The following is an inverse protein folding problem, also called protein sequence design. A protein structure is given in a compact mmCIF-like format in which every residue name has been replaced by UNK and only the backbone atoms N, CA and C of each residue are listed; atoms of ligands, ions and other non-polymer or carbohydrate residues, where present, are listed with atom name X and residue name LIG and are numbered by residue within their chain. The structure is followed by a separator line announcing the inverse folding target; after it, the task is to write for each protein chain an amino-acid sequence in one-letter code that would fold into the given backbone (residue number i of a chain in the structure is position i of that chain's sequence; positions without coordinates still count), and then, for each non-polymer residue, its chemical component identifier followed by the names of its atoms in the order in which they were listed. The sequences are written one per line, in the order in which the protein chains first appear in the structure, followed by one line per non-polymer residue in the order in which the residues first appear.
data_IF_749676475661
#
_entry.id   IF_749676475661
#
_cell.length_a   1.000
_cell.length_b   1.000
_cell.length_c   1.000
_cell.angle_alpha   90.00
_cell.angle_beta   90.00
_cell.angle_gamma   90.00
#
_symmetry.space_group_name_H-M   'P 1'
#
loop_
_entity.id
_entity.type
_entity.pdbx_description
1 polymer ?
#
# COMPACT_ATOMS: atom_id res chain seq x y z
N UNK A 1 22.65 -9.51 13.00
CA UNK A 1 22.56 -8.36 13.16
C UNK A 1 21.35 -7.15 12.74
N UNK A 2 20.39 -6.98 13.00
CA UNK A 2 19.14 -5.86 13.06
C UNK A 2 19.76 -4.70 12.54
N UNK A 3 19.76 -3.84 11.67
CA UNK A 3 20.28 -2.34 11.53
C UNK A 3 19.22 -1.78 12.06
N UNK A 4 19.60 -0.41 13.15
CA UNK A 4 18.71 0.37 13.34
C UNK A 4 19.03 1.83 13.28
N UNK A 5 17.95 2.63 12.38
CA UNK A 5 18.24 3.97 12.42
C UNK A 5 18.77 5.01 13.89
N UNK A 6 18.33 4.49 14.54
CA UNK A 6 18.89 5.24 15.89
C UNK A 6 20.30 4.82 16.19
N UNK A 7 20.73 3.72 16.22
CA UNK A 7 22.12 3.07 16.15
C UNK A 7 23.47 3.93 15.66
N UNK A 8 22.38 4.32 13.91
CA UNK A 8 23.34 4.99 13.11
C UNK A 8 23.07 6.69 13.05
N UNK A 9 21.94 7.33 14.13
CA UNK A 9 21.86 8.91 14.12
C UNK A 9 22.36 8.97 15.86
N UNK A 10 22.68 8.18 16.10
CA UNK A 10 23.02 8.11 17.84
C UNK A 10 24.64 8.50 17.69
N UNK A 11 25.52 8.19 16.21
CA UNK A 11 26.55 8.83 16.28
C UNK A 11 26.76 10.09 15.70
N UNK A 12 26.03 10.24 15.46
CA UNK A 12 25.84 11.93 15.44
C UNK A 12 25.70 12.91 16.48
N UNK A 13 26.94 13.24 17.22
CA UNK A 13 27.31 14.29 18.53
C UNK A 13 26.43 15.71 18.30
N UNK A 14 25.91 16.28 17.46
CA UNK A 14 24.99 17.24 16.88
C UNK A 14 23.24 16.81 17.65
N UNK A 15 23.13 17.45 18.52
CA UNK A 15 21.62 17.24 18.86
C UNK A 15 20.63 17.42 17.74
N UNK A 16 20.83 18.81 16.98
CA UNK A 16 19.85 19.28 16.45
C UNK A 16 20.25 18.79 14.73
N UNK A 17 21.09 18.36 14.42
CA UNK A 17 21.54 17.85 13.03
C UNK A 17 21.05 15.87 13.44
N UNK A 18 21.27 15.71 14.85
CA UNK A 18 20.79 14.14 14.75
C UNK A 18 19.11 14.56 14.69
N UNK A 19 18.51 15.04 15.37
CA UNK A 19 17.24 15.27 15.23
C UNK A 19 16.59 15.55 13.83
N UNK A 20 16.71 16.30 13.34
CA UNK A 20 16.46 16.35 11.83
C UNK A 20 16.64 15.87 10.77
N UNK A 21 18.41 15.10 10.97
CA UNK A 21 18.24 14.00 9.65
C UNK A 21 17.13 12.91 10.22
N UNK A 22 16.90 12.57 11.83
CA UNK A 22 16.13 11.08 12.31
C UNK A 22 14.48 11.28 11.68
N UNK A 23 14.25 12.57 11.41
CA UNK A 23 12.97 12.85 10.81
C UNK A 23 12.92 12.88 9.65
N UNK A 24 13.87 13.17 8.89
CA UNK A 24 13.70 12.20 7.33
C UNK A 24 14.51 11.35 6.73
N UNK A 25 14.99 10.52 7.25
CA UNK A 25 15.77 9.75 7.23
C UNK A 25 14.59 8.31 8.16
N UNK A 26 13.90 8.97 9.04
CA UNK A 26 12.71 7.95 9.28
C UNK A 26 11.85 7.41 8.27
N UNK A 27 11.16 8.44 7.42
CA UNK A 27 10.30 7.89 6.38
C UNK A 27 10.90 7.23 5.63
N UNK A 28 11.84 7.13 5.01
CA UNK A 28 12.86 6.58 4.13
C UNK A 28 13.07 4.94 4.85
N UNK A 29 13.87 4.71 5.68
CA UNK A 29 13.87 3.60 6.51
C UNK A 29 11.99 2.88 6.75
N UNK A 30 11.24 3.72 6.80
CA UNK A 30 9.56 3.02 7.03
C UNK A 30 9.60 1.99 5.40
N UNK A 31 9.33 2.85 4.58
CA UNK A 31 9.29 2.37 3.19
C UNK A 31 9.68 2.01 2.76
N UNK A 32 11.41 1.80 3.14
CA UNK A 32 12.51 0.67 2.54
C UNK A 32 12.19 -0.44 3.21
N UNK A 33 11.59 -0.71 4.78
CA UNK A 33 11.77 -1.27 5.47
C UNK A 33 10.43 -2.33 5.15
N UNK A 34 9.10 -1.63 4.32
CA UNK A 34 7.66 -1.97 4.14
C UNK A 34 7.44 -1.77 2.79
N UNK A 35 7.86 -3.21 2.30
CA UNK A 35 7.39 -3.30 0.63
C UNK A 35 7.30 -4.97 0.74
N UNK A 36 6.41 -4.63 -0.61
CA UNK A 36 5.96 -6.42 -1.33
C UNK A 36 7.77 -6.78 -2.35
N UNK A 37 8.11 -8.01 -1.85
CA UNK A 37 9.20 -8.95 -2.25
C UNK A 37 8.81 -9.27 -3.62
N UNK A 38 7.07 -9.79 -3.84
CA UNK A 38 6.56 -10.50 -4.76
C UNK A 38 5.72 -9.60 -4.81
N UNK A 39 4.63 -9.60 -6.52
CA UNK A 39 2.73 -9.61 -6.14
C UNK A 39 2.11 -10.48 -6.71
N UNK A 40 1.29 -10.84 -6.08
CA UNK A 40 0.77 -11.97 -6.94
C UNK A 40 -0.70 -11.13 -8.03
N UNK A 41 -0.72 -9.86 -8.06
CA UNK A 41 -1.80 -9.33 -8.76
C UNK A 41 -3.43 -8.76 -7.52
N UNK A 42 -3.51 -8.30 -7.85
CA UNK A 42 -4.65 -7.63 -6.83
C UNK A 42 -6.33 -8.43 -7.91
N UNK A 43 -6.90 -9.11 -7.51
CA UNK A 43 -8.18 -9.50 -8.47
C UNK A 43 -9.83 -8.93 -7.91
N UNK A 44 -10.53 -8.97 -8.82
CA UNK A 44 -12.12 -9.21 -7.55
C UNK A 44 -11.92 -10.48 -7.44
N UNK A 45 -12.74 -10.49 -6.15
CA UNK A 45 -13.18 -11.14 -4.93
C UNK A 45 -13.97 -12.56 -5.71
N UNK A 46 -14.94 -11.85 -6.62
CA UNK A 46 -15.73 -13.09 -7.16
C UNK A 46 -16.74 -12.17 -8.31
N UNK A 47 -17.69 -12.83 -8.54
CA UNK A 47 -18.16 -12.23 -9.77
C UNK A 47 -19.40 -11.50 -9.12
N UNK A 48 -19.49 -9.89 -9.16
CA UNK A 48 -20.56 -9.02 -8.15
C UNK A 48 -20.18 -8.91 -7.18
N UNK A 49 -18.55 -8.58 -6.57
CA UNK A 49 -17.91 -8.60 -5.44
C UNK A 49 -17.72 -6.87 -5.08
N UNK A 50 -18.12 -6.03 -4.26
CA UNK A 50 -17.39 -4.57 -4.30
C UNK A 50 -15.84 -4.87 -3.38
N UNK A 51 -15.57 -6.00 -3.45
CA UNK A 51 -13.84 -5.67 -2.80
C UNK A 51 -13.61 -6.48 -3.56
N UNK A 52 -12.40 -6.27 -3.49
CA UNK A 52 -11.13 -7.43 -4.04
C UNK A 52 -10.08 -8.10 -3.01
N UNK A 53 -9.15 -8.87 -3.78
CA UNK A 53 -8.65 -10.26 -3.35
C UNK A 53 -6.91 -10.58 -3.95
N UNK A 54 -6.23 -10.63 -3.29
CA UNK A 54 -4.87 -10.76 -3.61
C UNK A 54 -5.16 -11.98 -4.44
N UNK A 55 -4.20 -12.28 -5.65
CA UNK A 55 -4.07 -13.60 -6.80
C UNK A 55 -4.22 -15.03 -6.44
N UNK A 56 -4.17 -15.74 -7.06
CA UNK A 56 -3.66 -17.40 -6.89
C UNK A 56 -1.96 -17.76 -6.37
N UNK A 57 -1.27 -16.85 -5.96
CA UNK A 57 0.15 -16.98 -5.63
C UNK A 57 0.23 -16.63 -4.15
N UNK A 58 0.92 -16.97 -3.33
CA UNK A 58 1.11 -16.62 -2.11
C UNK A 58 2.49 -14.99 -2.38
N UNK A 59 2.24 -14.08 -1.52
CA UNK A 59 2.92 -12.81 -2.05
C UNK A 59 3.31 -12.61 -0.39
N UNK A 60 4.83 -12.14 -0.69
CA UNK A 60 6.29 -11.89 -0.01
C UNK A 60 6.31 -10.19 0.20
N UNK A 61 6.69 -9.99 1.48
CA UNK A 61 7.47 -8.72 2.13
C UNK A 61 7.88 -8.67 3.12
N UNK A 62 7.89 -7.89 3.68
CA UNK A 62 7.96 -6.45 4.88
C UNK A 62 7.14 -6.03 5.02
N UNK A 63 6.70 -6.13 6.53
CA UNK A 63 6.46 -4.60 7.36
C UNK A 63 7.58 -4.06 8.19
N UNK A 64 8.00 -3.09 7.80
CA UNK A 64 8.94 -2.62 8.80
C UNK A 64 9.99 -3.81 9.54
N UNK A 65 10.53 -4.32 9.06
CA UNK A 65 11.72 -5.02 8.82
C UNK A 65 11.28 -6.97 8.86
N UNK A 66 9.80 -6.95 9.24
CA UNK A 66 9.67 -7.83 9.95
C UNK A 66 9.18 -8.71 8.30
N UNK A 67 9.27 -10.11 8.32
CA UNK A 67 9.30 -11.09 7.04
C UNK A 67 7.62 -10.86 7.43
N UNK A 68 6.70 -10.96 6.08
CA UNK A 68 5.87 -11.56 5.90
C UNK A 68 5.03 -12.24 5.27
N UNK A 69 3.61 -12.93 5.30
CA UNK A 69 3.44 -13.75 4.18
C UNK A 69 2.44 -13.32 4.65
N UNK A 70 1.73 -13.21 2.82
CA UNK A 70 0.08 -12.86 2.30
C UNK A 70 -0.41 -13.91 1.82
N UNK A 71 -1.35 -15.24 2.21
CA UNK A 71 -1.77 -16.29 1.90
C UNK A 71 -2.66 -15.80 0.14
N UNK A 72 -2.46 -16.92 -0.54
CA UNK A 72 -3.09 -16.70 -2.35
C UNK A 72 -4.69 -16.39 -1.63
N UNK A 73 -5.49 -16.26 -2.55
CA UNK A 73 -6.44 -15.45 -2.41
C UNK A 73 -7.06 -14.97 -1.26
N UNK A 74 -6.36 -13.92 -0.65
CA UNK A 74 -6.48 -13.24 0.96
C UNK A 74 -7.44 -12.07 0.19
N UNK A 75 -8.70 -12.52 0.98
CA UNK A 75 -9.43 -11.57 0.75
C UNK A 75 -9.53 -10.09 1.46
N UNK A 76 -9.61 -8.80 0.79
CA UNK A 76 -9.31 -7.40 1.19
C UNK A 76 -10.24 -6.99 1.71
N UNK A 77 -10.07 -5.84 2.79
CA UNK A 77 -11.77 -4.97 3.11
C UNK A 77 -12.23 -4.80 2.44
N UNK A 78 -13.46 -4.27 2.78
CA UNK A 78 -14.38 -3.60 2.12
C UNK A 78 -13.65 -1.93 1.78
N UNK A 79 -14.27 -1.13 0.74
CA UNK A 79 -13.60 0.03 0.58
C UNK A 79 -14.37 0.96 1.05
N UNK A 80 -15.27 0.91 2.36
CA UNK A 80 -16.64 1.82 2.94
C UNK A 80 -16.16 3.17 2.59
N UNK A 81 -16.73 3.98 2.36
CA UNK A 81 -16.61 5.79 2.13
C UNK A 81 -15.96 6.08 0.96
N UNK A 82 -15.57 5.00 0.47
CA UNK A 82 -14.92 5.17 -0.99
C UNK A 82 -16.02 5.79 -2.17
N UNK A 83 -16.34 7.01 -2.17
CA UNK A 83 -17.46 7.81 -2.81
C UNK A 83 -16.87 8.43 -4.18
N UNK A 84 -17.89 8.47 -4.95
CA UNK A 84 -17.49 9.23 -6.37
C UNK A 84 -19.16 9.32 -7.08
N UNK A 85 -18.34 10.46 -8.02
CA UNK A 85 -19.95 10.91 -8.91
C UNK A 85 -19.63 10.15 -10.43
N UNK A 86 -20.75 10.16 -11.19
CA UNK A 86 -20.51 9.45 -12.49
C UNK A 86 -19.43 9.90 -13.00
N UNK A 87 -18.98 9.19 -13.61
CA UNK A 87 -17.54 10.01 -14.44
C UNK A 87 -16.24 10.14 -13.75
N UNK A 88 -16.48 9.88 -12.52
CA UNK A 88 -15.18 10.62 -11.82
C UNK A 88 -14.24 9.55 -11.26
N UNK A 89 -13.22 9.69 -11.30
CA UNK A 89 -11.77 8.68 -10.72
C UNK A 89 -11.30 8.39 -9.54
N UNK A 90 -11.37 7.90 -8.46
CA UNK A 90 -10.60 7.12 -7.64
C UNK A 90 -9.91 6.09 -7.48
N UNK A 91 -9.06 6.61 -6.27
CA UNK A 91 -8.00 5.43 -5.94
C UNK A 91 -8.38 4.82 -4.78
N UNK A 92 -7.88 3.51 -4.71
CA UNK A 92 -8.12 3.27 -3.37
C UNK A 92 -7.07 2.33 -3.35
N UNK A 93 -6.00 2.43 -1.99
CA UNK A 93 -5.08 1.77 -1.81
C UNK A 93 -5.21 0.75 -0.46
N UNK A 94 -4.91 -0.23 -0.83
CA UNK A 94 -4.91 -1.81 0.17
C UNK A 94 -3.14 -1.90 0.70
N UNK A 95 -3.54 -1.85 1.99
CA UNK A 95 -2.03 -1.93 3.44
C UNK A 95 -2.21 -2.99 3.88
N UNK A 96 -1.16 -3.68 3.88
CA UNK A 96 -0.86 -4.74 4.98
C UNK A 96 0.31 -3.96 6.31
N UNK A 97 -0.40 -4.56 7.52
CA UNK A 97 0.13 -4.17 8.90
C UNK A 97 0.52 -5.35 9.08
N UNK A 98 1.16 -5.35 10.50
CA UNK A 98 1.26 -6.09 11.77
C UNK A 98 0.42 -5.75 12.99
N UNK A 99 -0.14 -6.36 13.71
CA UNK A 99 -0.69 -5.62 14.72
C UNK A 99 -0.68 -6.95 15.51
N UNK A 100 0.24 -6.83 17.06
CA UNK A 100 0.38 -7.61 17.67
C UNK A 100 0.91 -8.78 17.29
N UNK A 101 1.92 -8.64 16.19
CA UNK A 101 2.23 -9.99 15.07
C UNK A 101 1.39 -10.67 14.13
N UNK A 102 -0.03 -9.91 14.16
CA UNK A 102 -0.79 -10.53 13.03
C UNK A 102 -0.98 -9.54 12.24
N UNK A 103 -0.97 -10.44 10.84
CA UNK A 103 -1.44 -9.24 9.48
C UNK A 103 -3.04 -8.96 9.36
N UNK A 104 -2.88 -7.44 9.31
CA UNK A 104 -3.73 -6.83 9.66
C UNK A 104 -4.07 -6.18 8.17
N UNK A 105 -5.04 -6.13 7.26
CA UNK A 105 -5.21 -5.43 6.09
C UNK A 105 -6.26 -3.83 6.25
N UNK A 106 -5.70 -3.18 5.61
CA UNK A 106 -6.66 -1.78 6.01
C UNK A 106 -6.87 -1.13 4.62
N UNK A 107 -7.49 -0.18 4.10
CA UNK A 107 -7.61 0.49 2.82
C UNK A 107 -7.28 2.02 3.37
N UNK A 108 -6.81 2.76 2.39
CA UNK A 108 -7.09 4.17 2.30
C UNK A 108 -7.54 4.70 0.84
N UNK A 109 -8.01 6.13 0.53
CA UNK A 109 -8.65 6.71 -1.03
C UNK A 109 -8.22 7.83 -0.75
N UNK A 110 -7.96 8.35 -1.93
CA UNK A 110 -7.49 9.90 -2.32
C UNK A 110 -9.23 10.23 -2.49
N UNK A 111 -8.75 11.68 -3.11
CA UNK A 111 -10.21 12.46 -3.31
C UNK A 111 -10.24 12.05 -4.98
N UNK A 112 -11.79 12.16 -5.20
CA UNK A 112 -11.82 11.92 -6.10
C UNK A 112 -11.85 13.09 -7.31
N UNK A 113 -11.17 12.68 -8.84
CA UNK A 113 -10.91 13.65 -9.56
C UNK A 113 -11.84 12.80 -11.13
N UNK A 114 -11.71 14.09 -12.04
CA UNK A 114 -12.94 13.93 -13.50
C UNK A 114 -12.24 13.44 -14.37
N UNK A 115 -10.96 13.42 -14.11
CA UNK A 115 -9.57 12.15 -14.79
C UNK A 115 -8.86 11.41 -13.93
N UNK A 116 -8.05 10.08 -14.19
CA UNK A 116 -6.85 9.47 -13.75
C UNK A 116 -6.29 9.89 -13.32
N UNK A 117 -5.91 11.21 -13.75
CA UNK A 117 -4.33 12.22 -13.09
C UNK A 117 -4.85 13.22 -12.66
N UNK A 118 -6.00 13.85 -12.77
CA UNK A 118 -6.82 14.39 -11.12
C UNK A 118 -7.02 13.73 -9.66
N UNK A 119 -7.04 12.36 -9.87
CA UNK A 119 -7.85 11.74 -8.89
C UNK A 119 -6.12 11.49 -7.76
N UNK A 120 -6.46 11.78 -6.49
CA UNK A 120 -4.69 11.93 -5.83
C UNK A 120 -4.80 10.40 -5.61
N UNK A 121 -3.63 10.18 -5.13
CA UNK A 121 -3.09 9.04 -4.51
C UNK A 121 -3.23 8.94 -3.56
N UNK A 122 -4.11 7.88 -2.84
CA UNK A 122 -3.92 7.44 -1.38
C UNK A 122 -2.96 7.72 -0.59
N UNK A 123 -2.81 8.16 0.81
CA UNK A 123 -1.49 8.17 1.42
C UNK A 123 -1.73 7.04 2.42
N UNK A 124 -0.62 6.74 2.87
CA UNK A 124 -0.61 5.71 3.82
C UNK A 124 -1.10 6.14 4.56
N UNK A 125 -1.72 5.23 5.61
CA UNK A 125 -1.90 5.36 7.38
C UNK A 125 -1.08 6.51 7.55
N UNK A 126 -1.39 7.20 8.85
CA UNK A 126 -0.87 8.05 9.50
C UNK A 126 0.42 7.75 10.07
N UNK A 127 0.33 6.28 10.37
CA UNK A 127 0.91 5.44 11.41
C UNK A 127 2.37 4.44 10.37
N UNK A 128 3.79 4.41 10.88
CA UNK A 128 4.63 3.61 10.06
C UNK A 128 4.19 2.28 9.99
N UNK A 129 4.96 1.60 9.27
CA UNK A 129 4.81 -0.05 9.24
C UNK A 129 3.32 -0.84 8.70
N UNK A 130 3.21 -0.03 7.47
CA UNK A 130 2.66 -0.67 5.96
C UNK A 130 2.96 -1.04 5.01
N UNK A 131 2.64 -1.55 4.46
CA UNK A 131 3.02 -2.18 3.03
C UNK A 131 2.25 -2.27 2.40
N UNK A 132 2.33 -1.55 1.18
CA UNK A 132 1.08 -1.12 -0.18
C UNK A 132 1.15 -2.79 -0.52
N UNK A 133 0.13 -3.33 -0.29
CA UNK A 133 -0.37 -4.54 -1.17
C UNK A 133 -0.38 -4.35 -2.94
N UNK A 134 -1.13 -3.40 -3.20
CA UNK A 134 -1.89 -2.98 -4.52
C UNK A 134 -2.67 -2.02 -4.12
N UNK A 135 -3.13 -0.88 -5.46
CA UNK A 135 -4.13 -0.11 -5.47
C UNK A 135 -5.20 -0.72 -6.53
N UNK A 136 -6.82 0.00 -6.46
CA UNK A 136 -7.68 0.07 -7.55
C UNK A 136 -7.64 1.42 -7.94
N UNK A 137 -7.55 1.57 -9.48
CA UNK A 137 -7.84 2.76 -9.87
C UNK A 137 -10.03 2.52 -10.38
N UNK A 138 -10.61 3.54 -9.74
CA UNK A 138 -12.12 2.87 -10.28
C UNK A 138 -12.75 4.47 -11.01
N UNK A 139 -13.28 3.85 -12.13
CA UNK A 139 -14.34 4.52 -12.83
C UNK A 139 -15.54 3.80 -13.18
N UNK A 140 -16.70 4.98 -13.04
CA UNK A 140 -18.11 4.29 -13.23
C UNK A 140 -18.54 5.28 -13.96
N UNK A 141 -19.56 5.17 -14.77
CA UNK A 141 -21.10 5.85 -15.60
C UNK A 141 -21.57 6.18 -14.68
N UNK A 142 -22.23 5.97 -13.66
CA UNK A 142 -23.36 6.31 -12.56
C UNK A 142 -22.00 6.45 -11.16
N UNK A 143 -22.71 6.72 -10.12
CA UNK A 143 -22.08 7.14 -8.55
C UNK A 143 -21.14 5.32 -8.28
N UNK A 144 -20.04 5.62 -8.13
CA UNK A 144 -19.55 4.59 -7.16
C UNK A 144 -19.68 4.69 -5.89
N UNK A 145 -19.82 3.66 -5.39
CA UNK A 145 -19.90 3.76 -3.38
C UNK A 145 -19.02 2.56 -3.26
N UNK A 146 -18.54 2.62 -2.39
CA UNK A 146 -17.36 1.78 -1.94
C UNK A 146 -17.75 0.74 -1.19
N UNK A 147 -17.99 -0.55 -1.35
CA UNK A 147 -18.14 -1.54 -0.14
C UNK A 147 -19.95 -2.02 -0.72
N UNK A 148 -20.40 -1.35 -1.87
CA UNK A 148 -21.75 -1.87 -2.66
C UNK A 148 -21.93 -1.84 -4.19
N UNK A 149 -21.24 -0.86 -4.54
CA UNK A 149 -20.92 -1.06 -6.01
C UNK A 149 -20.09 -2.10 -6.47
N UNK A 150 -20.34 -3.37 -6.83
CA UNK A 150 -19.51 -4.28 -8.03
C UNK A 150 -18.51 -3.78 -8.92
N UNK A 151 -17.57 -4.45 -8.20
CA UNK A 151 -16.22 -4.04 -9.34
C UNK A 151 -16.25 -4.76 -10.39
N UNK A 152 -16.98 -5.66 -10.73
CA UNK A 152 -16.89 -5.76 -12.59
C UNK A 152 -18.18 -5.07 -12.79
N UNK A 153 -18.87 -4.16 -12.37
CA UNK A 153 -19.92 -3.11 -13.14
C UNK A 153 -18.98 -1.79 -13.08
N UNK A 154 -18.29 -1.34 -12.13
CA UNK A 154 -17.29 -0.07 -12.66
C UNK A 154 -16.21 -0.67 -13.54
N UNK A 155 -15.50 0.41 -14.16
CA UNK A 155 -14.43 0.34 -14.74
C UNK A 155 -13.40 0.47 -13.15
N UNK A 156 -12.89 -1.52 -13.41
CA UNK A 156 -11.86 -1.25 -12.06
C UNK A 156 -10.40 -1.78 -12.77
N UNK A 157 -9.52 -0.83 -12.53
CA UNK A 157 -8.03 -1.51 -12.51
C UNK A 157 -7.20 -1.39 -11.37
N UNK A 158 -6.26 -3.32 -11.54
CA UNK A 158 -6.26 -3.34 -10.02
C UNK A 158 -4.51 -3.39 -10.70
N UNK A 159 -4.07 -2.98 -9.81
CA UNK A 159 -2.60 -2.57 -10.05
C UNK A 159 -1.83 -3.27 -8.36
N UNK A 160 -0.60 -3.79 -8.44
CA UNK A 160 -0.19 -4.82 -7.95
C UNK A 160 1.68 -4.27 -7.74
N UNK A 161 1.91 -3.02 -7.59
CA UNK A 161 3.57 -2.16 -7.01
C UNK A 161 4.43 -3.26 -6.27
N UNK A 162 5.57 -4.13 -6.90
CA UNK A 162 6.39 -4.39 -5.91
C UNK A 162 7.24 -3.00 -5.76
N UNK A 163 7.92 -3.35 -4.64
CA UNK A 163 8.61 -1.95 -3.82
C UNK A 163 9.99 -1.83 -5.01
N UNK A 164 10.48 -1.04 -4.95
CA UNK A 164 11.78 -0.61 -5.43
C UNK A 164 13.10 -2.03 -5.65
N UNK A 165 13.01 -2.43 -6.64
CA UNK A 165 14.20 -3.35 -6.36
C UNK A 165 14.81 -3.23 -7.22
N UNK A 166 16.36 -3.04 -6.56
CA UNK A 166 17.31 -2.63 -7.76
C UNK A 166 18.46 -3.94 -7.69
N UNK A 167 18.67 -5.12 -8.24
CA UNK A 167 19.71 -6.16 -7.94
C UNK A 167 21.09 -6.00 -8.41
N UNK A 168 21.38 -4.97 -9.27
CA UNK A 168 22.37 -4.17 -9.57
C UNK A 168 22.90 -3.14 -9.07
N UNK A 169 22.43 -2.62 -7.66
CA UNK A 169 23.33 -1.71 -7.08
C UNK A 169 23.75 -2.67 -6.18
N UNK A 170 25.48 -2.10 -6.73
CA UNK A 170 26.63 -2.76 -5.94
C UNK A 170 27.43 -1.63 -5.98
N UNK A 171 27.71 -1.76 -4.56
CA UNK A 171 28.92 -0.43 -3.78
C UNK A 171 30.49 -1.19 -4.72
N UNK A 172 30.85 -1.07 -5.48
CA UNK A 172 32.28 -1.01 -6.12
C UNK A 172 32.88 0.02 -6.07
N UNK A 173 33.88 0.35 -5.37
CA UNK A 173 34.84 1.21 -4.94
C UNK A 173 35.59 1.39 -6.16
#
# INVERSE_FOLDING_TARGET
MSESLNQRVDAIADYQARTQLWYVLSYLYDRLSSALHTAAGLVINGAGAAFPKTGAAITYGSVAGVPIQIPAGTALPSPVGANTAAGQYIMIAYWASLVNGTLTYTYTFGAPGASAAAATYPQPPAVKGYTLIGYLLVTYASAFTGGTTPLDTATTVFISPVGAVDPTATFTN
#
